data_IF_413089519812
#
_entry.id   IF_413089519812
#
_cell.length_a   1.000
_cell.length_b   1.000
_cell.length_c   1.000
_cell.angle_alpha   90.00
_cell.angle_beta   90.00
_cell.angle_gamma   90.00
#
_symmetry.space_group_name_H-M   'P 1'
#
loop_
_entity.id
_entity.type
_entity.pdbx_description
1 polymer ?
#
# COMPACT_ATOMS: atom_id res chain seq x y z
N UNK A 1 70.64 -54.69 25.61
CA UNK A 1 70.16 -54.02 25.06
C UNK A 1 68.54 -54.10 24.68
N UNK A 2 67.96 -52.92 25.16
CA UNK A 2 66.13 -52.77 24.85
C UNK A 2 65.69 -52.12 23.95
N UNK A 3 64.94 -52.08 22.73
CA UNK A 3 64.60 -52.02 21.33
C UNK A 3 63.58 -50.69 22.35
N UNK A 4 63.43 -49.43 21.64
CA UNK A 4 62.69 -48.11 21.75
C UNK A 4 61.67 -48.00 20.69
N UNK A 5 60.41 -48.31 21.13
CA UNK A 5 58.94 -48.19 20.40
C UNK A 5 58.40 -46.74 20.32
N UNK A 6 58.49 -46.62 19.06
CA UNK A 6 57.94 -45.21 18.73
C UNK A 6 56.35 -45.29 18.47
N UNK A 7 55.84 -44.97 19.34
CA UNK A 7 54.42 -44.93 19.27
C UNK A 7 54.49 -43.32 18.21
N UNK A 8 53.64 -43.70 16.83
CA UNK A 8 53.24 -42.73 16.16
C UNK A 8 51.56 -42.26 16.44
N UNK A 9 51.29 -40.84 16.63
CA UNK A 9 49.90 -40.89 16.92
C UNK A 9 49.44 -39.92 15.80
N UNK A 10 48.45 -41.09 15.10
CA UNK A 10 47.77 -39.95 13.57
C UNK A 10 46.70 -39.06 14.60
N UNK A 11 46.81 -37.80 13.95
CA UNK A 11 45.76 -36.73 14.33
C UNK A 11 45.14 -36.58 13.36
N UNK A 12 44.08 -37.35 13.60
CA UNK A 12 42.56 -36.90 12.31
C UNK A 12 42.20 -35.89 12.48
N UNK A 13 42.38 -34.79 11.15
CA UNK A 13 41.88 -33.11 11.40
C UNK A 13 40.58 -33.38 10.66
N UNK A 14 39.43 -33.31 11.57
CA UNK A 14 38.19 -33.59 11.27
C UNK A 14 37.92 -32.17 10.61
N UNK A 15 37.64 -31.96 9.40
CA UNK A 15 37.30 -30.78 8.61
C UNK A 15 35.11 -30.84 8.70
N UNK A 16 34.93 -30.16 9.66
CA UNK A 16 33.84 -29.53 9.33
C UNK A 16 33.42 -28.56 8.25
N UNK A 17 32.97 -29.19 7.15
CA UNK A 17 32.10 -28.32 6.06
C UNK A 17 30.93 -27.92 6.46
N UNK A 18 31.17 -26.56 6.99
CA UNK A 18 29.62 -26.14 7.10
C UNK A 18 28.91 -25.61 5.70
N UNK A 19 27.86 -26.33 5.69
CA UNK A 19 27.25 -25.77 4.34
C UNK A 19 26.21 -24.89 4.99
N UNK A 20 26.88 -23.51 4.10
CA UNK A 20 25.83 -22.66 4.36
C UNK A 20 24.56 -22.56 3.70
N UNK A 21 23.20 -22.56 4.06
CA UNK A 21 21.76 -23.01 3.49
C UNK A 21 21.39 -21.62 3.44
N UNK A 22 21.28 -21.16 2.04
CA UNK A 22 21.21 -19.87 1.36
C UNK A 22 19.83 -19.72 2.42
N UNK A 23 19.79 -18.57 3.22
CA UNK A 23 18.52 -17.93 3.39
C UNK A 23 18.18 -17.35 2.72
N UNK A 24 17.06 -17.80 1.97
CA UNK A 24 15.89 -17.00 1.41
C UNK A 24 15.61 -15.95 1.95
N UNK A 25 15.79 -14.57 0.97
CA UNK A 25 15.43 -13.77 2.09
C UNK A 25 14.11 -13.29 2.09
N UNK A 26 13.04 -14.21 2.47
CA UNK A 26 11.34 -14.05 2.07
C UNK A 26 11.05 -12.65 2.72
N UNK A 27 10.70 -12.16 1.23
CA UNK A 27 10.17 -10.34 1.42
C UNK A 27 9.09 -10.64 2.82
N UNK A 28 9.00 -9.60 3.33
CA UNK A 28 8.08 -8.92 4.21
C UNK A 28 6.62 -9.38 3.69
N UNK A 29 5.92 -10.41 3.61
CA UNK A 29 4.52 -11.06 3.75
C UNK A 29 3.43 -9.77 3.47
N UNK A 30 3.76 -8.81 4.28
CA UNK A 30 2.80 -7.77 5.07
C UNK A 30 3.23 -6.69 3.99
N UNK A 31 4.62 -6.63 3.48
CA UNK A 31 4.84 -5.27 2.33
C UNK A 31 4.17 -5.82 0.87
N UNK A 32 3.85 -4.61 0.23
CA UNK A 32 3.30 -4.64 -0.86
C UNK A 32 4.25 -4.64 -1.74
N UNK A 33 4.31 -5.61 -2.84
CA UNK A 33 5.33 -6.04 -4.23
C UNK A 33 6.04 -4.90 -4.62
N UNK A 34 6.94 -4.92 -5.45
CA UNK A 34 7.67 -3.49 -5.65
C UNK A 34 7.84 -2.17 -5.56
N UNK A 35 7.21 -2.01 -4.17
CA UNK A 35 7.28 -0.65 -3.37
C UNK A 35 7.49 -0.82 -2.25
N UNK A 36 7.72 -2.09 -1.88
CA UNK A 36 7.82 -2.30 -0.17
C UNK A 36 6.80 -1.29 0.60
N UNK A 37 5.52 -1.13 0.23
CA UNK A 37 4.86 -0.79 1.51
C UNK A 37 4.07 -1.54 2.39
N UNK A 38 4.10 -1.67 3.40
CA UNK A 38 3.20 -1.85 4.73
C UNK A 38 2.14 -0.68 4.51
N UNK A 39 0.58 -1.50 5.15
CA UNK A 39 -0.44 -0.98 5.52
C UNK A 39 0.02 0.02 6.81
N UNK A 40 0.24 1.31 7.07
CA UNK A 40 0.44 1.77 8.40
C UNK A 40 -1.18 1.64 9.28
N UNK A 41 -0.43 1.50 10.33
CA UNK A 41 -1.25 1.23 11.13
C UNK A 41 -2.46 2.68 11.52
N UNK A 42 -3.13 2.06 12.14
CA UNK A 42 -4.24 3.35 12.24
C UNK A 42 -4.79 4.26 11.09
N UNK A 43 -4.41 4.02 9.79
CA UNK A 43 -4.98 5.00 8.74
C UNK A 43 -6.35 4.53 8.41
N UNK A 44 -7.49 4.18 9.35
CA UNK A 44 -8.52 4.73 9.21
C UNK A 44 -9.24 5.29 10.04
N UNK A 45 -8.52 5.91 10.77
CA UNK A 45 -8.93 7.22 11.50
C UNK A 45 -8.09 8.35 11.15
N UNK A 46 -7.69 8.44 9.97
CA UNK A 46 -6.91 9.20 9.75
C UNK A 46 -8.42 10.23 9.12
N UNK A 47 -7.74 11.63 8.34
CA UNK A 47 -8.76 12.73 8.21
C UNK A 47 -9.08 12.41 7.07
N UNK A 48 -10.41 12.90 6.60
CA UNK A 48 -10.95 12.68 5.42
C UNK A 48 -10.56 13.64 4.54
N UNK A 49 -10.05 13.13 2.70
CA UNK A 49 -9.85 14.26 1.83
C UNK A 49 -10.72 14.73 0.67
N UNK A 50 -11.52 13.30 0.36
CA UNK A 50 -13.03 13.38 -0.12
C UNK A 50 -13.36 12.08 -0.20
N UNK A 51 -14.89 12.16 -0.40
CA UNK A 51 -15.57 10.82 -1.29
C UNK A 51 -15.87 11.02 -2.54
N UNK A 52 -16.18 10.25 -3.45
CA UNK A 52 -16.96 10.47 -4.54
C UNK A 52 -17.29 8.62 -4.93
N UNK A 53 -18.55 8.82 -5.73
CA UNK A 53 -18.51 7.70 -6.54
C UNK A 53 -18.47 7.76 -7.81
N UNK A 54 -17.23 6.75 -8.02
CA UNK A 54 -17.14 6.61 -9.56
C UNK A 54 -18.19 5.18 -10.42
N UNK A 55 -18.48 6.02 -11.23
CA UNK A 55 -19.71 5.11 -12.13
C UNK A 55 -19.19 4.00 -12.93
N UNK A 56 -19.82 3.39 -13.89
CA UNK A 56 -19.49 2.85 -15.17
C UNK A 56 -19.09 1.05 -14.91
N UNK A 57 -17.30 1.07 -15.05
CA UNK A 57 -16.74 -0.61 -15.22
C UNK A 57 -16.46 -0.48 -13.33
N UNK A 58 -16.08 0.44 -12.61
CA UNK A 58 -15.91 0.49 -11.35
C UNK A 58 -16.78 0.48 -10.22
N UNK A 59 -17.74 1.30 -10.66
CA UNK A 59 -19.12 1.50 -9.63
C UNK A 59 -19.04 0.95 -8.49
N UNK A 60 -18.11 2.37 -8.10
CA UNK A 60 -17.60 2.08 -6.37
C UNK A 60 -17.69 3.21 -5.53
N UNK A 61 -18.34 3.22 -4.36
CA UNK A 61 -18.01 4.28 -3.15
C UNK A 61 -16.55 4.17 -2.76
N UNK A 62 -15.95 5.48 -2.83
CA UNK A 62 -14.74 5.61 -2.11
C UNK A 62 -14.77 6.74 -1.00
N UNK A 63 -13.72 6.79 -0.07
CA UNK A 63 -13.40 7.22 0.75
C UNK A 63 -11.76 7.66 0.72
N UNK A 64 -11.60 9.08 0.76
CA UNK A 64 -9.83 9.28 0.27
C UNK A 64 -9.74 9.68 1.25
N UNK A 65 -8.63 9.11 2.69
CA UNK A 65 -8.04 9.93 3.48
C UNK A 65 -6.33 10.45 3.28
N UNK A 66 -6.38 11.04 4.10
CA UNK A 66 -4.74 11.36 4.63
C UNK A 66 -3.94 11.79 5.72
N UNK A 67 -3.06 10.97 5.94
CA UNK A 67 -2.37 11.19 7.18
C UNK A 67 -2.40 13.36 7.41
N UNK A 68 -1.61 13.21 8.31
CA UNK A 68 -1.58 14.87 8.50
C UNK A 68 -0.61 15.85 7.85
N UNK A 69 0.51 14.83 7.29
CA UNK A 69 1.15 15.82 6.38
C UNK A 69 0.67 16.13 4.86
N UNK A 70 -0.49 14.87 4.68
CA UNK A 70 -0.88 15.49 3.51
C UNK A 70 -1.89 16.03 3.49
N UNK A 71 -2.84 15.68 4.75
CA UNK A 71 -4.22 17.17 5.05
C UNK A 71 -3.44 18.41 5.55
N UNK A 72 -1.98 18.85 5.73
CA UNK A 72 -1.59 20.17 5.72
C UNK A 72 -1.33 20.40 4.07
N UNK A 73 -0.87 19.80 3.05
CA UNK A 73 -0.47 20.20 1.70
C UNK A 73 -1.73 20.56 1.22
N UNK A 74 -2.89 19.46 1.68
CA UNK A 74 -4.52 19.84 0.85
C UNK A 74 -5.02 21.15 1.27
N UNK A 75 -4.89 21.44 2.31
CA UNK A 75 -5.12 22.89 3.15
C UNK A 75 -4.39 24.29 2.76
N UNK A 76 -3.13 23.49 2.72
CA UNK A 76 -2.58 24.81 2.24
C UNK A 76 -2.39 25.26 0.74
N UNK A 77 -2.85 23.82 -0.35
CA UNK A 77 -2.53 24.11 -1.50
C UNK A 77 -1.56 23.84 -2.06
N UNK A 78 -0.63 23.22 -1.13
CA UNK A 78 0.52 23.54 -1.51
C UNK A 78 1.05 21.95 -2.17
N UNK A 79 1.95 22.26 -3.28
CA UNK A 79 2.24 21.40 -4.59
C UNK A 79 4.21 21.38 -4.64
N UNK A 80 4.60 20.56 -4.64
CA UNK A 80 4.36 18.96 -4.81
C UNK A 80 4.19 18.98 -3.31
N UNK A 81 3.11 17.23 -2.87
CA UNK A 81 3.34 17.10 -1.44
C UNK A 81 4.36 16.89 -1.30
N UNK A 82 4.56 17.38 -0.16
CA UNK A 82 5.61 16.84 0.95
C UNK A 82 6.47 15.54 0.70
N UNK A 83 7.60 14.73 1.17
CA UNK A 83 7.73 13.37 1.27
C UNK A 83 7.29 13.13 3.02
N UNK A 84 6.84 11.88 2.86
CA UNK A 84 6.23 11.47 3.64
C UNK A 84 4.83 11.60 3.90
N UNK A 85 4.28 12.62 2.85
CA UNK A 85 2.42 12.58 2.66
C UNK A 85 2.35 11.23 2.25
N UNK A 86 0.74 10.92 2.87
CA UNK A 86 -0.02 9.46 2.61
C UNK A 86 -1.50 9.56 2.00
N UNK A 87 -1.56 9.05 1.15
CA UNK A 87 -2.65 9.35 0.75
C UNK A 87 -3.97 8.10 0.62
N UNK A 88 -4.71 7.28 1.41
CA UNK A 88 -5.53 6.26 0.92
C UNK A 88 -6.48 6.21 0.69
N UNK A 89 -7.00 5.33 -0.32
CA UNK A 89 -8.25 5.22 -0.78
C UNK A 89 -8.98 3.89 -0.59
N UNK A 90 -10.13 3.92 0.14
CA UNK A 90 -10.97 2.67 0.82
C UNK A 90 -11.86 2.66 -0.29
N UNK A 91 -12.45 1.44 -0.79
CA UNK A 91 -13.19 1.02 -2.18
C UNK A 91 -14.60 0.30 -1.36
N UNK A 92 -15.42 0.54 -1.74
CA UNK A 92 -16.67 -0.36 -1.86
C UNK A 92 -17.63 -0.74 -3.09
N UNK A 93 -18.29 -1.93 -3.34
CA UNK A 93 -19.35 -1.26 -4.27
C UNK A 93 -20.24 -0.87 -3.70
N UNK A 94 -20.46 0.35 -4.92
CA UNK A 94 -22.01 1.28 -4.68
C UNK A 94 -23.47 0.44 -4.43
N UNK A 95 -24.00 -0.10 -3.48
CA UNK A 95 -25.21 -0.73 -3.13
C UNK A 95 -25.86 -0.27 -2.88
N UNK A 96 -27.26 -0.76 -3.17
CA UNK A 96 -28.68 0.08 -2.79
C UNK A 96 -28.91 -0.14 -1.62
N UNK A 97 -29.60 0.76 -0.71
CA UNK A 97 -29.71 0.78 0.84
C UNK A 97 -31.33 0.32 0.35
N UNK A 98 -31.38 -1.41 0.38
CA UNK A 98 -32.90 -1.60 0.91
C UNK A 98 -34.23 -1.17 1.83
N UNK A 99 -33.22 -0.92 3.04
CA UNK A 99 -33.94 -0.74 4.34
C UNK A 99 -34.22 1.11 3.93
N UNK A 100 -33.22 1.96 3.55
CA UNK A 100 -33.74 3.37 3.54
C UNK A 100 -34.85 3.65 2.26
N UNK A 101 -34.17 2.82 1.41
CA UNK A 101 -35.32 2.68 0.10
C UNK A 101 -36.61 2.55 0.42
N UNK A 102 -36.96 1.34 0.96
CA UNK A 102 -37.96 1.77 1.75
C UNK A 102 -38.17 2.14 2.59
N UNK A 103 -37.79 2.72 3.33
CA UNK A 103 -38.61 3.92 3.99
C UNK A 103 -38.99 5.26 3.53
N UNK A 104 -38.28 5.72 2.12
CA UNK A 104 -38.34 6.74 1.37
C UNK A 104 -40.09 6.57 0.13
N UNK A 105 -39.86 5.14 0.02
CA UNK A 105 -40.93 4.68 -1.22
C UNK A 105 -40.40 4.78 -2.49
N UNK A 106 -38.96 4.55 -2.19
CA UNK A 106 -38.08 4.87 -3.45
C UNK A 106 -36.65 4.96 -3.47
N UNK A 107 -36.01 4.41 -4.82
CA UNK A 107 -34.46 3.94 -4.89
C UNK A 107 -33.94 5.44 -4.62
N UNK A 108 -33.43 5.56 -3.94
CA UNK A 108 -32.77 7.14 -3.54
C UNK A 108 -31.08 7.38 -3.05
N UNK A 109 -31.51 5.78 -2.05
CA UNK A 109 -30.26 5.94 -0.90
C UNK A 109 -29.13 5.01 -1.17
N UNK A 110 -28.37 4.80 -1.34
CA UNK A 110 -27.01 3.40 -1.96
C UNK A 110 -25.71 3.59 -0.50
N UNK A 111 -25.37 3.26 0.04
CA UNK A 111 -24.32 2.79 0.51
C UNK A 111 -23.29 2.08 0.72
N UNK A 112 -21.73 2.25 1.26
CA UNK A 112 -20.98 0.98 0.79
C UNK A 112 -20.83 0.16 1.34
N UNK A 113 -21.57 -1.04 -0.02
CA UNK A 113 -21.34 -2.56 0.35
C UNK A 113 -19.98 -3.11 0.71
N UNK A 114 -19.94 -4.63 -0.37
CA UNK A 114 -18.81 -4.88 0.34
C UNK A 114 -17.56 -4.60 0.04
N UNK A 115 -16.76 -4.53 0.93
CA UNK A 115 -15.27 -4.15 0.57
C UNK A 115 -14.66 -4.41 -0.58
N UNK A 116 -14.02 -3.69 -1.19
CA UNK A 116 -13.43 -4.12 -3.05
C UNK A 116 -11.64 -4.12 -2.25
N UNK A 117 -10.77 -2.85 -2.05
CA UNK A 117 -9.52 -2.79 -2.08
C UNK A 117 -9.26 -1.34 -0.79
N UNK A 118 -8.11 -1.61 -0.28
CA UNK A 118 -7.92 -0.17 -0.18
C UNK A 118 -6.43 -0.04 -0.89
N UNK A 119 -6.27 1.16 -1.32
CA UNK A 119 -4.95 1.77 -2.52
C UNK A 119 -4.48 2.78 -1.39
N UNK A 120 -2.78 2.48 -1.19
CA UNK A 120 -2.27 3.98 -0.64
C UNK A 120 -1.15 4.47 -1.63
N UNK A 121 -0.89 5.69 -1.88
CA UNK A 121 0.06 6.50 -2.56
C UNK A 121 0.68 7.11 -1.09
N UNK A 122 1.89 6.62 -1.62
CA UNK A 122 3.51 7.18 -0.26
C UNK A 122 3.97 7.93 -1.27
N UNK A 123 4.19 9.24 -1.15
CA UNK A 123 5.31 10.35 -1.12
C UNK A 123 6.64 10.19 -0.32
N UNK A 124 7.57 9.53 -1.45
CA UNK A 124 8.97 9.66 -1.07
C UNK A 124 9.89 10.01 -2.64
N UNK A 125 10.21 11.30 -2.73
CA UNK A 125 11.05 12.17 -3.87
C UNK A 125 12.24 10.79 -4.01
N UNK A 126 12.73 10.68 -3.21
CA UNK A 126 13.81 10.04 -3.74
C UNK A 126 13.93 8.87 -3.69
N UNK A 127 13.34 7.73 -2.78
CA UNK A 127 12.86 6.34 -3.11
C UNK A 127 12.19 5.46 -4.37
N UNK A 128 11.12 6.89 -4.38
CA UNK A 128 10.07 6.71 -5.80
C UNK A 128 10.36 7.59 -7.02
N UNK A 129 12.04 8.12 -6.86
CA UNK A 129 12.18 8.97 -8.33
C UNK A 129 11.78 8.55 -9.73
N UNK A 130 11.53 7.12 -9.84
CA UNK A 130 11.47 6.21 -11.25
C UNK A 130 9.70 6.51 -11.23
N UNK A 131 9.26 6.93 -10.14
CA UNK A 131 7.51 6.80 -10.25
C UNK A 131 7.23 8.38 -9.82
N UNK A 132 7.95 9.56 -10.51
CA UNK A 132 7.78 10.70 -10.11
C UNK A 132 7.22 10.94 -8.48
N UNK A 133 8.31 9.90 -7.72
CA UNK A 133 8.16 10.74 -5.79
C UNK A 133 7.11 10.03 -5.38
N UNK A 134 6.10 9.28 -6.05
CA UNK A 134 5.27 8.80 -5.35
C UNK A 134 5.70 6.64 -5.50
N UNK A 135 5.19 5.98 -4.42
CA UNK A 135 5.12 4.62 -4.26
C UNK A 135 3.53 4.30 -4.26
N UNK A 136 3.32 3.36 -5.10
CA UNK A 136 1.32 2.55 -4.99
C UNK A 136 1.91 1.21 -3.77
N UNK A 137 0.26 0.86 -3.27
CA UNK A 137 -0.15 -0.24 -2.68
C UNK A 137 -1.13 -0.70 -2.95
N UNK A 138 -1.74 -1.62 -3.16
CA UNK A 138 -2.98 -2.51 -3.00
C UNK A 138 -2.72 -3.22 -2.28
N UNK A 139 -4.32 -3.65 -1.22
CA UNK A 139 -4.39 -4.39 -0.36
C UNK A 139 -5.85 -5.08 -0.51
N UNK A 140 -5.69 -6.13 -0.12
CA UNK A 140 -7.75 -6.79 0.06
C UNK A 140 -7.23 -7.78 1.28
N UNK A 141 -8.28 -7.47 1.93
CA UNK A 141 -8.75 -8.28 2.92
C UNK A 141 -7.39 -8.46 4.26
N UNK A 142 -6.81 -7.28 4.51
CA UNK A 142 -6.15 -7.00 4.86
C UNK A 142 -4.36 -7.33 4.67
N UNK A 143 -4.12 -7.92 3.47
CA UNK A 143 -3.05 -8.20 2.89
C UNK A 143 -2.51 -7.58 1.65
N UNK A 144 -1.57 -7.32 1.36
CA UNK A 144 -0.88 -7.26 -0.14
C UNK A 144 -1.85 -8.10 -1.21
N UNK A 145 -2.41 -7.19 -2.07
CA UNK A 145 -2.94 -7.81 -3.32
C UNK A 145 -1.86 -8.43 -4.49
N UNK A 146 -1.81 -9.52 -4.44
CA UNK A 146 -1.17 -10.25 -5.28
C UNK A 146 -1.23 -9.80 -6.88
N UNK A 147 -2.22 -10.22 -7.13
CA UNK A 147 -3.19 -9.54 -8.10
C UNK A 147 -2.85 -8.22 -9.11
N UNK A 148 -2.77 -7.01 -8.18
CA UNK A 148 -2.34 -5.86 -8.23
C UNK A 148 -1.19 -5.56 -9.19
N UNK A 149 -1.35 -4.85 -10.48
CA UNK A 149 -0.31 -4.46 -11.28
C UNK A 149 -0.23 -3.67 -11.11
N UNK A 150 1.02 -2.75 -10.29
CA UNK A 150 1.40 -2.01 -9.24
C UNK A 150 2.07 -1.29 -10.54
N UNK A 151 2.36 -1.60 -11.39
CA UNK A 151 3.10 -1.28 -12.68
C UNK A 151 2.83 -0.23 -13.44
N UNK A 152 1.20 -0.60 -13.30
CA UNK A 152 0.23 0.54 -13.79
C UNK A 152 -0.40 1.58 -13.50
N UNK A 153 0.17 1.91 -12.01
CA UNK A 153 -0.60 3.08 -11.02
C UNK A 153 0.20 3.96 -11.44
N UNK A 154 1.73 4.01 -11.91
CA UNK A 154 1.86 5.83 -12.08
C UNK A 154 1.60 6.15 -13.43
N UNK A 155 1.99 5.18 -14.98
CA UNK A 155 0.93 5.47 -16.24
C UNK A 155 -0.08 6.37 -15.56
N UNK A 156 -0.99 5.63 -14.78
CA UNK A 156 -2.60 5.86 -14.95
C UNK A 156 -2.80 7.24 -14.25
N UNK A 157 -1.70 7.45 -13.38
CA UNK A 157 -1.82 8.83 -13.14
C UNK A 157 -1.35 10.35 -13.53
N UNK A 158 -0.38 9.87 -14.24
CA UNK A 158 0.16 10.74 -15.08
C UNK A 158 -0.86 11.78 -16.00
N UNK A 159 -2.25 11.68 -16.45
CA UNK A 159 -2.80 12.84 -16.36
C UNK A 159 -3.18 13.91 -15.75
N UNK A 160 -2.85 13.07 -14.04
CA UNK A 160 -2.82 14.14 -12.60
C UNK A 160 -1.70 15.32 -12.51
N UNK A 161 -1.01 15.11 -13.28
CA UNK A 161 0.74 15.10 -13.19
C UNK A 161 0.52 17.15 -12.76
N UNK A 162 -0.65 17.72 -12.96
CA UNK A 162 -0.24 19.07 -12.83
C UNK A 162 -1.03 19.30 -11.36
N UNK A 163 -1.49 18.05 -10.60
CA UNK A 163 -1.77 17.70 -8.96
C UNK A 163 -1.24 16.91 -8.51
N UNK A 164 0.45 17.14 -9.14
CA UNK A 164 1.15 16.35 -8.17
C UNK A 164 1.20 14.63 -8.39
N UNK A 165 0.59 14.27 -9.60
CA UNK A 165 -0.37 12.66 -10.12
C UNK A 165 -1.44 12.12 -9.30
N UNK A 166 -1.73 13.24 -8.57
CA UNK A 166 -3.15 12.96 -7.43
C UNK A 166 -4.31 13.52 -7.89
N UNK A 167 -5.54 12.31 -8.54
CA UNK A 167 -6.86 13.28 -9.08
C UNK A 167 -7.77 13.77 -7.77
N UNK A 168 -7.30 13.22 -6.56
CA UNK A 168 -8.03 13.67 -5.71
C UNK A 168 -7.86 15.25 -5.06
N UNK A 169 -8.98 16.29 -5.34
CA UNK A 169 -8.97 17.38 -4.55
C UNK A 169 -9.64 17.26 -2.92
N UNK A 170 -8.92 18.22 -2.33
CA UNK A 170 -9.68 18.41 -0.92
C UNK A 170 -11.42 18.68 -1.07
N UNK A 171 -12.05 18.01 -0.80
CA UNK A 171 -13.53 18.73 -0.73
C UNK A 171 -13.63 19.72 0.51
N UNK A 172 -14.60 20.64 -0.17
CA UNK A 172 -15.16 21.82 0.38
C UNK A 172 -15.43 21.28 1.79
N UNK A 173 -15.36 22.02 3.07
CA UNK A 173 -16.37 21.82 4.17
C UNK A 173 -17.63 22.52 3.80
N UNK A 174 -18.59 21.50 4.22
CA UNK A 174 -20.36 21.73 3.57
C UNK A 174 -20.65 22.95 4.37
#
# INVERSE_FOLDING_TARGET
>A
MRPAAFLLIAVAVLAIVASAIPTSAGGDETASPIFGITAPDGFRDWKLVSVAHEAGNLNDFRAVLGNDAAIEAYRAGKLPFPDGAIIVRLAWKYTPSEENNKAFGRDQSFVAGSPINVQFMVKDSRKYASTNGWGFAQFKNGKPDPKADLKTCSPCHEPAKANDFVFTHYAPTP
#
